data_IF_517621540004
#
_entry.id   IF_517621540004
#
_cell.length_a   1.000
_cell.length_b   1.000
_cell.length_c   1.000
_cell.angle_alpha   90.00
_cell.angle_beta   90.00
_cell.angle_gamma   90.00
#
_symmetry.space_group_name_H-M   'P 1'
#
loop_
_entity.id
_entity.type
_entity.pdbx_description
1 polymer ?
#
# COMPACT_ATOMS: atom_id res chain seq x y z
N UNK A 1 -19.26 3.78 0.37
CA UNK A 1 -18.76 4.05 -0.34
C UNK A 1 -19.04 2.72 -1.47
N UNK A 2 -19.04 2.26 -2.14
CA UNK A 2 -19.63 0.88 -2.60
C UNK A 2 -18.36 -0.33 -3.22
N UNK A 3 -18.66 -1.94 -2.87
CA UNK A 3 -17.40 -2.48 -3.15
C UNK A 3 -16.95 -2.34 -4.58
N UNK A 4 -17.86 -2.34 -5.81
CA UNK A 4 -17.32 -2.64 -6.97
C UNK A 4 -16.40 -0.64 -7.69
N UNK A 5 -16.91 -0.27 -6.87
CA UNK A 5 -16.40 1.62 -6.56
C UNK A 5 -14.59 1.49 -6.14
N UNK A 6 -14.64 0.66 -5.36
CA UNK A 6 -13.58 0.22 -4.50
C UNK A 6 -12.48 -0.33 -5.49
N UNK A 7 -13.19 -1.74 -5.80
CA UNK A 7 -12.20 -2.32 -6.33
C UNK A 7 -12.13 -1.73 -8.09
N UNK A 8 -12.81 -0.98 -8.44
CA UNK A 8 -12.11 -0.13 -9.51
C UNK A 8 -10.95 0.79 -9.52
N UNK A 9 -10.96 1.50 -8.21
CA UNK A 9 -10.01 2.64 -7.82
C UNK A 9 -8.83 1.71 -7.63
N UNK A 10 -9.09 0.48 -6.45
CA UNK A 10 -7.71 0.20 -6.15
C UNK A 10 -6.90 -0.90 -7.43
N UNK A 11 -7.53 -1.05 -8.56
CA UNK A 11 -7.25 -1.92 -10.09
C UNK A 11 -6.74 -0.43 -10.38
N UNK A 12 -7.24 0.59 -10.57
CA UNK A 12 -6.76 2.37 -11.46
C UNK A 12 -5.30 2.74 -10.63
N UNK A 13 -5.19 2.21 -9.46
CA UNK A 13 -4.12 2.96 -8.74
C UNK A 13 -2.60 1.73 -8.48
N UNK A 14 -3.43 0.56 -8.74
CA UNK A 14 -2.18 -0.80 -8.93
C UNK A 14 -1.70 -0.62 -10.57
N UNK A 15 -2.72 -0.19 -11.62
CA UNK A 15 -2.19 0.10 -12.81
C UNK A 15 -1.40 0.77 -13.32
N UNK A 16 -1.60 2.29 -12.56
CA UNK A 16 -0.69 3.24 -12.63
C UNK A 16 0.76 2.80 -11.85
N UNK A 17 0.58 2.42 -10.72
CA UNK A 17 1.48 2.29 -10.30
C UNK A 17 2.74 1.31 -11.05
N UNK A 18 2.06 0.01 -11.61
CA UNK A 18 2.76 -0.84 -12.13
C UNK A 18 3.10 -0.24 -13.10
N UNK A 19 2.60 0.79 -14.11
CA UNK A 19 2.93 1.53 -15.00
C UNK A 19 4.01 2.47 -14.92
N UNK A 20 4.29 3.15 -13.96
CA UNK A 20 5.24 3.81 -13.41
C UNK A 20 6.47 2.96 -13.10
N UNK A 21 6.39 2.01 -12.21
CA UNK A 21 7.34 1.06 -11.94
C UNK A 21 7.85 0.34 -13.21
N UNK A 22 6.95 -0.03 -14.20
CA UNK A 22 7.60 -0.50 -15.71
C UNK A 22 8.63 0.49 -16.23
N UNK A 23 7.99 1.90 -16.37
CA UNK A 23 9.16 2.90 -16.41
C UNK A 23 10.28 3.54 -15.94
N UNK A 24 10.20 3.00 -14.93
CA UNK A 24 11.62 2.95 -13.54
C UNK A 24 12.64 1.80 -14.05
N UNK A 25 11.63 0.72 -14.19
CA UNK A 25 12.81 -0.34 -14.59
C UNK A 25 13.39 -0.27 -16.13
N UNK A 26 12.76 -0.05 -17.15
CA UNK A 26 13.04 0.48 -18.64
C UNK A 26 14.61 1.65 -18.13
N UNK A 27 14.17 2.84 -17.37
CA UNK A 27 15.24 3.54 -17.47
C UNK A 27 16.52 2.86 -16.37
N UNK A 28 16.05 2.55 -15.88
CA UNK A 28 17.26 1.84 -14.59
C UNK A 28 17.84 0.28 -14.67
N UNK A 29 18.54 0.03 -15.11
CA UNK A 29 18.63 -1.44 -14.96
C UNK A 29 19.30 -1.85 -13.62
N UNK A 30 19.79 -1.42 -12.74
CA UNK A 30 19.73 -1.87 -11.19
C UNK A 30 18.26 -1.62 -10.51
N UNK A 31 17.13 -1.17 -11.20
CA UNK A 31 15.80 -1.59 -10.44
C UNK A 31 15.33 -2.89 -10.81
N UNK A 32 15.87 -3.21 -12.40
CA UNK A 32 15.47 -5.14 -12.39
C UNK A 32 15.71 -5.96 -11.91
N UNK A 33 16.72 -5.77 -11.36
CA UNK A 33 17.04 -7.13 -10.31
C UNK A 33 16.04 -6.93 -8.67
N UNK A 34 15.75 -6.01 -8.39
CA UNK A 34 14.54 -5.94 -7.98
C UNK A 34 12.78 -6.23 -8.15
N UNK A 35 13.08 -6.58 -9.06
CA UNK A 35 11.58 -6.71 -9.95
C UNK A 35 10.45 -7.55 -9.13
N UNK A 36 11.05 -8.73 -8.23
CA UNK A 36 10.48 -9.55 -7.75
C UNK A 36 9.92 -9.08 -6.47
N UNK A 37 10.97 -8.10 -5.75
CA UNK A 37 10.27 -6.98 -4.61
C UNK A 37 9.35 -6.28 -4.53
N UNK A 38 9.83 -5.15 -5.79
CA UNK A 38 8.46 -4.39 -5.73
C UNK A 38 7.14 -5.16 -6.21
N UNK A 39 7.42 -6.44 -6.57
CA UNK A 39 5.62 -6.70 -6.96
C UNK A 39 5.39 -7.48 -5.86
N UNK A 40 5.83 -7.96 -5.04
CA UNK A 40 5.83 -8.15 -3.43
C UNK A 40 5.33 -7.22 -2.78
N UNK A 41 5.88 -6.01 -3.02
CA UNK A 41 5.42 -5.10 -2.29
C UNK A 41 3.90 -4.28 -2.92
N UNK A 42 3.69 -4.40 -3.95
CA UNK A 42 2.51 -3.83 -4.36
C UNK A 42 1.44 -5.10 -4.00
N UNK A 43 2.06 -6.27 -3.69
CA UNK A 43 1.07 -7.43 -3.63
C UNK A 43 0.72 -7.10 -2.25
N UNK A 44 1.69 -6.81 -1.05
CA UNK A 44 1.34 -6.10 0.17
C UNK A 44 0.91 -5.24 0.69
N UNK A 45 0.84 -3.96 -0.12
CA UNK A 45 -0.39 -3.10 -0.11
C UNK A 45 -1.50 -3.23 -0.28
N UNK A 46 -1.69 -4.35 -1.74
CA UNK A 46 -3.30 -4.26 -1.83
C UNK A 46 -3.75 -5.07 -1.06
N UNK A 47 -3.10 -6.00 -0.36
CA UNK A 47 -3.74 -6.66 0.75
C UNK A 47 -4.12 -6.22 1.58
N UNK A 48 -3.46 -5.24 2.19
CA UNK A 48 -4.04 -4.15 3.32
C UNK A 48 -4.54 -3.26 2.95
N UNK A 49 -4.64 -2.63 1.84
CA UNK A 49 -5.73 -1.48 1.50
C UNK A 49 -7.19 -2.52 1.47
N UNK A 50 -7.18 -4.11 0.84
CA UNK A 50 -8.34 -4.27 0.67
C UNK A 50 -8.69 -5.48 2.31
N UNK A 51 -7.97 -5.89 3.23
CA UNK A 51 -8.44 -5.70 4.79
C UNK A 51 -9.19 -4.89 4.99
N UNK A 52 -8.60 -3.45 5.22
CA UNK A 52 -8.56 -2.31 5.44
C UNK A 52 -10.29 -1.57 5.16
N UNK A 53 -10.82 -2.11 3.71
CA UNK A 53 -11.34 -1.60 3.15
C UNK A 53 -12.64 -2.73 3.86
N UNK A 54 -13.18 -3.93 4.37
CA UNK A 54 -13.51 -4.46 5.04
C UNK A 54 -13.53 -4.07 6.35
N UNK A 55 -12.35 -3.94 7.12
CA UNK A 55 -12.76 -3.31 8.29
C UNK A 55 -13.26 -1.96 8.39
N UNK A 56 -12.67 -1.01 7.59
CA UNK A 56 -13.43 0.06 7.56
C UNK A 56 -15.18 0.09 7.20
N UNK A 57 -15.26 -0.55 6.29
CA UNK A 57 -16.66 -0.78 5.63
C UNK A 57 -17.43 -1.63 7.22
N UNK A 58 -16.92 -2.59 8.21
CA UNK A 58 -17.61 -2.73 9.45
C UNK A 58 -17.55 -2.21 10.09
N UNK A 59 -16.55 -1.25 10.67
CA UNK A 59 -16.71 -0.29 11.42
C UNK A 59 -17.57 0.89 11.27
N UNK A 60 -17.20 1.48 9.53
CA UNK A 60 -18.32 2.51 9.26
C UNK A 60 -20.52 2.22 9.94
N UNK A 61 -20.42 0.75 9.90
CA UNK A 61 -22.19 0.15 10.49
C UNK A 61 -22.04 0.21 11.49
N UNK A 62 -21.08 0.14 12.45
CA UNK A 62 -20.67 0.32 13.64
C UNK A 62 -21.19 2.50 14.49
N UNK A 63 -21.94 2.39 15.32
CA UNK A 63 -22.26 3.68 15.82
C UNK A 63 -20.97 4.61 16.06
N UNK A 64 -20.16 3.79 16.26
CA UNK A 64 -18.87 3.96 17.51
C UNK A 64 -17.52 5.17 16.30
N UNK A 65 -18.09 6.39 16.38
CA UNK A 65 -16.43 7.19 15.84
C UNK A 65 -15.43 6.68 16.41
N UNK A 66 -14.94 6.50 17.17
CA UNK A 66 -13.87 6.40 17.67
C UNK A 66 -13.12 5.02 17.18
N UNK A 67 -14.14 3.95 16.87
CA UNK A 67 -13.89 2.95 16.01
C UNK A 67 -13.04 3.02 14.56
N UNK A 68 -13.85 3.93 13.99
CA UNK A 68 -13.31 4.06 12.57
C UNK A 68 -12.10 4.87 13.02
N UNK A 69 -11.57 5.77 13.51
CA UNK A 69 -10.67 6.72 13.88
C UNK A 69 -9.36 6.05 14.35
N UNK A 70 -9.47 4.67 15.48
CA UNK A 70 -8.66 4.12 15.87
C UNK A 70 -8.05 3.07 14.65
N UNK A 71 -9.17 2.82 13.57
CA UNK A 71 -8.44 1.70 12.34
C UNK A 71 -7.91 2.91 11.58
N UNK A 72 -7.68 3.72 11.21
CA UNK A 72 -7.03 4.40 10.33
C UNK A 72 -5.90 4.53 10.97
N UNK A 73 -5.66 4.84 12.50
CA UNK A 73 -4.36 5.24 13.31
C UNK A 73 -3.69 3.86 13.50
N UNK A 74 -4.10 2.70 13.54
CA UNK A 74 -3.88 1.68 13.69
C UNK A 74 -3.08 1.30 12.44
N UNK A 75 -3.60 1.58 10.91
CA UNK A 75 -3.42 1.28 9.99
C UNK A 75 -2.29 2.11 9.51
N UNK A 76 -2.12 3.10 9.83
CA UNK A 76 -1.17 4.13 9.19
C UNK A 76 0.37 3.33 9.98
N UNK A 77 -0.25 3.07 11.44
CA UNK A 77 1.32 3.09 12.66
C UNK A 77 1.41 1.34 11.97
N UNK A 78 0.21 0.07 11.68
CA UNK A 78 1.26 -0.67 11.49
C UNK A 78 1.80 -0.73 10.23
N UNK A 79 1.64 -0.66 9.33
CA UNK A 79 1.87 -0.40 7.83
C UNK A 79 3.20 0.54 7.90
N UNK A 80 3.69 1.39 8.87
CA UNK A 80 5.13 1.88 9.57
C UNK A 80 5.80 0.79 9.70
N UNK A 81 5.37 0.07 10.36
CA UNK A 81 5.97 -1.38 11.29
C UNK A 81 6.15 -1.92 10.52
N UNK A 82 5.00 -2.74 9.11
CA UNK A 82 5.79 -3.63 8.68
C UNK A 82 6.48 -3.13 7.33
N UNK A 83 6.50 -2.09 6.98
CA UNK A 83 7.36 -1.18 6.14
C UNK A 83 8.87 -1.47 6.65
N UNK A 84 8.98 -1.20 7.78
CA UNK A 84 10.38 -1.35 8.37
C UNK A 84 10.90 -3.03 8.22
N UNK A 85 9.73 -3.79 9.01
CA UNK A 85 9.83 -5.07 9.20
C UNK A 85 10.51 -5.52 7.27
N UNK A 86 9.42 -5.10 6.24
CA UNK A 86 9.52 -5.71 4.92
C UNK A 86 11.02 -5.32 4.59
N UNK A 87 11.19 -3.99 4.41
CA UNK A 87 12.54 -3.49 4.48
C UNK A 87 13.86 -3.93 5.15
N UNK A 88 14.23 -4.37 6.25
CA UNK A 88 15.09 -5.20 6.84
C UNK A 88 15.36 -6.64 6.58
N UNK A 89 14.08 -7.07 6.62
CA UNK A 89 13.73 -8.87 5.82
C UNK A 89 14.72 -8.81 4.38
N UNK A 90 14.11 -7.59 3.68
CA UNK A 90 15.01 -7.70 2.52
C UNK A 90 16.41 -7.26 2.24
N UNK A 91 16.66 -6.31 3.03
CA UNK A 91 18.34 -6.19 3.03
C UNK A 91 18.95 -7.26 3.42
N UNK A 92 18.29 -8.13 4.81
CA UNK A 92 18.84 -9.34 5.09
C UNK A 92 18.99 -10.32 4.39
N UNK A 93 18.49 -10.30 3.62
CA UNK A 93 18.00 -11.87 2.56
C UNK A 93 18.99 -11.85 1.42
N UNK A 94 18.73 -10.78 0.19
CA UNK A 94 19.62 -10.26 -0.64
C UNK A 94 20.60 -9.30 -1.04
N UNK A 95 20.68 -8.20 0.28
CA UNK A 95 22.37 -7.59 0.65
C UNK A 95 22.41 -6.94 -0.53
N UNK A 96 21.53 -6.42 -0.69
CA UNK A 96 21.44 -5.24 -2.10
C UNK A 96 22.23 -4.44 -2.60
N UNK A 97 23.26 -4.29 -2.98
CA UNK A 97 24.48 -3.37 -3.03
C UNK A 97 24.23 -2.11 -3.47
N UNK A 98 22.81 -1.70 -3.78
CA UNK A 98 22.30 -0.48 -3.99
C UNK A 98 20.85 -0.17 -3.43
N UNK A 99 20.71 1.01 -2.68
CA UNK A 99 19.65 2.09 -2.04
C UNK A 99 18.31 1.90 -3.02
N UNK A 100 17.99 1.73 -3.64
CA UNK A 100 17.19 1.89 -4.79
C UNK A 100 15.79 1.19 -4.19
N UNK A 101 15.90 0.15 -4.29
CA UNK A 101 14.64 -0.76 -3.27
C UNK A 101 13.98 0.09 -2.32
N UNK A 102 14.47 0.69 -1.59
CA UNK A 102 14.14 1.69 -0.80
C UNK A 102 12.75 2.88 -1.25
N UNK A 103 13.46 3.69 -2.03
CA UNK A 103 12.98 4.42 -2.75
C UNK A 103 11.45 3.95 -4.01
N UNK A 104 11.68 2.79 -4.45
CA UNK A 104 10.65 2.02 -4.99
C UNK A 104 9.61 1.73 -3.65
N UNK A 105 9.72 1.55 -2.97
CA UNK A 105 9.23 0.90 -1.48
C UNK A 105 8.43 2.24 -1.00
N UNK A 106 9.17 2.72 -0.97
CA UNK A 106 8.50 4.38 -0.40
C UNK A 106 7.84 5.25 -1.34
N UNK A 107 7.75 4.61 -2.65
CA UNK A 107 7.21 5.48 -3.78
C UNK A 107 5.85 4.54 -3.55
N UNK A 108 5.65 3.53 -3.97
CA UNK A 108 4.72 2.46 -3.38
C UNK A 108 4.00 2.87 -2.00
N UNK A 109 4.41 2.68 -0.63
CA UNK A 109 4.00 3.46 0.38
C UNK A 109 3.16 4.14 -0.11
N UNK A 110 3.57 5.39 -0.36
CA UNK A 110 3.26 6.86 -0.17
C UNK A 110 2.00 6.88 -1.00
N UNK A 111 1.56 6.56 -2.26
CA UNK A 111 1.00 6.25 -3.44
C UNK A 111 -0.58 4.98 -3.00
N UNK A 112 -0.09 4.51 -1.86
CA UNK A 112 -1.13 3.28 -1.45
C UNK A 112 -2.10 3.65 -0.38
N UNK A 113 -0.79 5.15 0.97
CA UNK A 113 -1.08 5.71 1.74
C UNK A 113 -2.44 6.57 1.23
N UNK A 114 -2.18 7.37 0.66
CA UNK A 114 -2.87 8.70 -0.23
C UNK A 114 -4.36 7.92 -0.25
N UNK A 115 -4.37 6.47 -1.92
CA UNK A 115 -5.22 6.13 -1.69
C UNK A 115 -6.05 5.28 -0.45
N UNK A 116 -5.38 4.97 0.72
CA UNK A 116 -6.24 4.67 1.97
C UNK A 116 -7.05 5.72 2.59
N UNK A 117 -6.58 6.85 2.73
CA UNK A 117 -6.79 7.94 3.53
C UNK A 117 -7.92 8.42 2.80
N UNK A 118 -8.27 8.37 1.60
CA UNK A 118 -9.53 8.84 0.36
C UNK A 118 -10.29 8.14 0.81
N UNK A 119 -10.04 6.83 0.41
CA UNK A 119 -11.20 5.94 0.32
C UNK A 119 -11.59 5.39 2.17
N UNK A 120 -10.66 5.43 3.20
CA UNK A 120 -11.46 5.60 4.24
C UNK A 120 -12.24 7.00 4.69
N UNK A 121 -11.79 8.31 4.11
CA UNK A 121 -12.38 9.52 4.61
C UNK A 121 -14.25 9.23 3.85
N UNK A 122 -14.20 8.91 2.49
CA UNK A 122 -15.17 8.64 1.63
C UNK A 122 -15.99 7.04 2.45
N UNK A 123 -15.31 6.42 2.97
CA UNK A 123 -16.53 5.10 3.61
C UNK A 123 -16.88 5.66 5.04
N UNK A 124 -16.02 7.30 5.51
CA UNK A 124 -16.45 7.82 7.08
C UNK A 124 -17.19 8.11 6.92
N UNK A 125 -18.26 9.11 5.65
CA UNK A 125 -18.65 9.90 5.14
C UNK A 125 -20.37 9.42 4.98
N UNK A 126 -20.10 8.30 4.72
CA UNK A 126 -20.91 7.17 3.68
C UNK A 126 -21.70 6.50 4.32
#
# INVERSE_FOLDING_TARGET
>A
MSLKSFLFSLLLVTLGTALVLGGIYYYAPQAKEHGMFSMASLLFFMVICIGLYFAGSSSARSKNKYAFTNLVSVSVFGKMVVAIGFLLLYQKVSNPQNQWFVGIFLFCYMIYTIFEVWFMSKLARS
#
